data_IF_503682837124
#
_entry.id   IF_503682837124
#
_cell.length_a   1.000
_cell.length_b   1.000
_cell.length_c   1.000
_cell.angle_alpha   90.00
_cell.angle_beta   90.00
_cell.angle_gamma   90.00
#
_symmetry.space_group_name_H-M   'P 1'
#
loop_
_entity.id
_entity.type
_entity.pdbx_description
1 polymer ?
#
# COMPACT_ATOMS: atom_id res chain seq x y z
N UNK A 1 -3.90 -0.58 3.49
CA UNK A 1 -4.17 -0.99 5.20
C UNK A 1 -3.12 -0.50 6.06
N UNK A 2 -2.96 -0.22 6.62
CA UNK A 2 -1.94 -0.23 7.77
C UNK A 2 -1.51 -1.49 8.47
N UNK A 3 -1.97 -2.13 9.44
CA UNK A 3 -1.28 -3.29 9.64
C UNK A 3 -0.44 -4.13 8.24
N UNK A 4 -1.12 -4.04 7.42
CA UNK A 4 -0.05 -4.85 5.99
C UNK A 4 1.22 -3.83 5.96
N UNK A 5 1.04 -2.47 6.02
CA UNK A 5 2.17 -1.74 5.67
C UNK A 5 3.43 -2.04 7.13
N UNK A 6 3.13 -1.86 7.87
CA UNK A 6 3.93 -2.23 8.95
C UNK A 6 4.29 -3.98 8.86
N UNK A 7 3.66 -4.51 8.46
CA UNK A 7 4.27 -6.20 8.47
C UNK A 7 5.43 -5.98 7.29
N UNK A 8 4.59 -5.68 6.08
CA UNK A 8 5.91 -5.28 5.16
C UNK A 8 6.75 -4.78 5.61
N UNK A 9 7.22 -3.93 6.02
CA UNK A 9 8.09 -2.95 6.33
C UNK A 9 9.01 -3.43 7.60
N UNK A 10 8.16 -4.53 8.17
CA UNK A 10 8.99 -5.08 9.57
C UNK A 10 9.74 -6.15 8.96
N UNK A 11 9.17 -6.92 7.66
CA UNK A 11 10.22 -7.92 7.14
C UNK A 11 11.16 -7.62 5.98
N UNK A 12 11.30 -6.26 5.89
CA UNK A 12 12.44 -5.76 4.94
C UNK A 12 12.36 -5.63 3.43
N UNK A 13 11.11 -5.70 3.34
CA UNK A 13 10.42 -5.40 1.82
C UNK A 13 10.71 -4.53 1.34
N UNK A 14 11.27 -3.93 0.29
CA UNK A 14 11.95 -3.00 -0.26
C UNK A 14 10.91 -2.29 -1.22
N UNK A 15 10.29 -3.31 -1.85
CA UNK A 15 9.42 -2.48 -3.32
C UNK A 15 7.89 -3.95 -3.13
N UNK A 16 6.67 -2.71 -3.36
CA UNK A 16 5.74 -3.42 -3.19
C UNK A 16 5.23 -2.91 -4.42
N UNK A 17 4.39 -3.93 -5.23
CA UNK A 17 3.26 -3.61 -6.58
C UNK A 17 2.04 -3.94 -6.01
N UNK A 18 1.26 -2.92 -6.84
CA UNK A 18 -0.72 -3.11 -6.23
C UNK A 18 -1.05 -3.10 -7.51
N UNK A 19 -2.16 -3.74 -8.14
CA UNK A 19 -2.69 -3.78 -8.91
C UNK A 19 -3.66 -2.56 -9.12
N UNK A 20 -4.23 -2.06 -8.12
CA UNK A 20 -5.21 -1.09 -7.92
C UNK A 20 -4.69 -0.30 -6.22
N UNK A 21 -5.25 0.78 -6.06
CA UNK A 21 -5.74 1.74 -5.13
C UNK A 21 -6.23 1.30 -4.20
N UNK A 22 -5.86 0.66 -2.82
CA UNK A 22 -6.59 0.45 -1.98
C UNK A 22 -7.38 1.76 -0.74
N UNK A 23 -8.94 1.87 -0.75
CA UNK A 23 -9.68 2.83 -0.71
C UNK A 23 -8.85 3.83 1.32
N UNK A 24 -8.81 3.15 1.28
CA UNK A 24 -7.50 3.43 2.74
C UNK A 24 -6.61 3.57 2.93
N UNK A 25 -5.54 3.89 1.81
CA UNK A 25 -4.28 3.71 1.31
C UNK A 25 -3.19 4.96 1.96
N UNK A 26 -4.08 5.84 2.70
CA UNK A 26 -2.98 7.03 2.61
C UNK A 26 -1.68 6.72 3.88
N UNK A 27 -2.24 6.39 4.97
CA UNK A 27 -1.29 5.63 6.10
C UNK A 27 -0.01 4.80 5.39
N UNK A 28 -0.64 4.11 4.88
CA UNK A 28 0.12 3.03 3.79
C UNK A 28 1.12 3.78 3.16
N UNK A 29 0.74 4.81 2.47
CA UNK A 29 1.51 5.67 1.77
C UNK A 29 2.84 6.63 2.47
N UNK A 30 2.23 7.03 3.38
CA UNK A 30 2.93 7.77 4.31
C UNK A 30 4.20 6.82 5.22
N UNK A 31 3.57 5.67 5.69
CA UNK A 31 4.54 4.89 6.13
C UNK A 31 5.40 3.77 5.22
N UNK A 32 5.16 3.76 3.75
CA UNK A 32 6.09 2.85 3.16
C UNK A 32 7.49 4.50 2.35
N UNK A 33 6.57 5.46 2.39
CA UNK A 33 7.50 7.20 1.79
C UNK A 33 8.53 6.91 3.18
N UNK A 34 8.38 7.11 4.33
CA UNK A 34 9.12 6.77 5.76
C UNK A 34 10.38 5.70 6.01
N UNK A 35 9.60 4.59 5.56
CA UNK A 35 10.68 3.60 5.51
C UNK A 35 11.22 3.29 3.91
N UNK A 36 11.15 4.15 3.24
CA UNK A 36 11.90 3.99 1.90
C UNK A 36 11.40 2.51 1.31
N UNK A 37 10.52 2.46 1.55
CA UNK A 37 9.90 1.27 0.43
C UNK A 37 9.07 1.51 -0.96
N UNK A 38 9.61 1.44 -1.89
CA UNK A 38 8.88 2.09 -3.12
C UNK A 38 7.46 1.27 -3.15
N UNK A 39 6.17 1.89 -3.76
CA UNK A 39 4.84 1.59 -4.23
C UNK A 39 4.47 1.81 -5.51
N UNK A 40 4.43 1.03 -6.32
CA UNK A 40 3.91 1.46 -7.40
C UNK A 40 2.69 0.77 -7.51
N UNK A 41 1.73 1.58 -8.06
CA UNK A 41 0.10 1.25 -8.47
C UNK A 41 0.12 1.07 -9.62
N UNK A 42 -0.21 -0.17 -10.67
CA UNK A 42 -0.28 -0.06 -11.90
C UNK A 42 -1.72 0.68 -12.64
N UNK A 43 -2.42 0.20 -12.43
CA UNK A 43 -3.86 0.77 -12.42
C UNK A 43 -4.21 2.29 -11.55
N UNK A 44 -4.29 3.48 -12.08
CA UNK A 44 -4.79 4.41 -11.26
C UNK A 44 -6.42 4.69 -10.96
N UNK A 45 -6.59 3.77 -9.96
CA UNK A 45 -8.01 3.30 -9.93
C UNK A 45 -7.95 2.62 -8.52
N UNK A 46 -9.22 3.18 -7.72
CA UNK A 46 -9.77 3.00 -6.64
C UNK A 46 -10.43 1.48 -6.69
N UNK A 47 -9.67 0.47 -6.18
CA UNK A 47 -10.21 -1.05 -5.97
C UNK A 47 -11.94 -0.76 -5.41
N UNK A 48 -12.38 -1.55 -6.08
CA UNK A 48 -13.76 -1.01 -5.51
C UNK A 48 -14.45 -2.94 -4.92
N UNK A 49 -15.15 -2.71 -3.76
CA UNK A 49 -15.48 -4.41 -3.58
C UNK A 49 -17.05 -4.36 -3.45
N UNK A 50 -18.08 -4.49 -3.67
CA UNK A 50 -19.81 -4.49 -2.93
C UNK A 50 -19.41 -4.81 -1.74
N UNK A 51 -20.40 -3.69 -0.94
CA UNK A 51 -20.56 -3.94 0.33
C UNK A 51 -19.75 -3.19 1.52
N UNK A 52 -18.46 -2.26 0.86
CA UNK A 52 -17.31 -2.11 1.33
C UNK A 52 -17.42 -0.29 1.56
#
# INVERSE_FOLDING_TARGET
>A
CRVCAMLIISVGITKVIAKKRYHAAQDTRDMFQQARVELVVVEDEVEQYSGQ
#
